data_IF_800028280733
#
_entry.id   IF_800028280733
#
_cell.length_a   1.000
_cell.length_b   1.000
_cell.length_c   1.000
_cell.angle_alpha   90.00
_cell.angle_beta   90.00
_cell.angle_gamma   90.00
#
_symmetry.space_group_name_H-M   'P 1'
#
loop_
_entity.id
_entity.type
_entity.pdbx_description
1 polymer ?
#
# COMPACT_ATOMS: atom_id res chain seq x y z
N UNK A 1 14.77 0.80 -11.38
CA UNK A 1 14.17 1.86 -10.87
C UNK A 1 12.73 1.43 -9.78
N UNK A 2 12.48 1.51 -8.61
CA UNK A 2 11.93 1.72 -7.25
C UNK A 2 10.31 2.52 -8.20
N UNK A 3 9.48 1.85 -8.29
CA UNK A 3 8.39 2.56 -8.51
C UNK A 3 6.94 2.25 -7.99
N UNK A 4 6.87 1.49 -6.88
CA UNK A 4 5.88 1.06 -5.47
C UNK A 4 6.57 1.76 -4.20
N UNK A 5 5.90 2.56 -3.33
CA UNK A 5 6.24 2.40 -2.06
C UNK A 5 5.13 2.31 -0.69
N UNK A 6 5.76 1.52 0.10
CA UNK A 6 4.98 1.34 0.74
C UNK A 6 5.61 2.13 2.71
N UNK A 7 5.19 3.41 2.88
CA UNK A 7 5.58 4.03 4.03
C UNK A 7 5.01 3.47 5.29
N UNK A 8 5.89 3.73 6.13
CA UNK A 8 5.85 2.89 7.80
C UNK A 8 5.39 3.96 8.47
N UNK A 9 5.14 3.67 10.31
CA UNK A 9 5.08 4.49 11.06
C UNK A 9 6.11 5.66 11.63
N UNK A 10 7.56 5.01 11.21
CA UNK A 10 8.62 5.85 11.28
C UNK A 10 8.95 7.09 10.22
N UNK A 11 8.22 6.92 9.26
CA UNK A 11 8.57 8.00 8.02
C UNK A 11 9.32 7.19 6.90
N UNK A 12 10.15 6.15 7.07
CA UNK A 12 10.78 5.37 6.52
C UNK A 12 9.64 4.43 5.33
N UNK A 13 10.02 4.33 3.96
CA UNK A 13 9.52 3.37 3.01
C UNK A 13 10.26 1.87 2.74
N UNK A 14 9.64 0.93 2.72
CA UNK A 14 9.89 -0.04 2.07
C UNK A 14 9.28 0.50 0.31
N UNK A 15 10.41 -0.48 -0.51
CA UNK A 15 10.20 0.42 -1.87
C UNK A 15 10.75 -1.45 -2.97
N UNK A 16 9.94 -1.32 -4.13
CA UNK A 16 10.02 -2.45 -5.04
C UNK A 16 9.51 -1.45 -6.69
N UNK A 17 10.53 -2.53 -7.56
CA UNK A 17 9.67 -2.41 -8.91
C UNK A 17 8.11 -2.51 -8.95
N UNK A 18 7.45 -1.22 -9.55
CA UNK A 18 5.62 -1.61 -9.43
C UNK A 18 5.22 -3.23 -9.66
N UNK A 19 5.80 -3.80 -10.10
CA UNK A 19 5.44 -5.29 -10.61
C UNK A 19 5.76 -6.49 -9.48
N UNK A 20 6.72 -6.14 -8.81
CA UNK A 20 7.04 -6.87 -7.59
C UNK A 20 5.97 -6.00 -6.02
N UNK A 21 6.06 -4.48 -6.49
CA UNK A 21 4.61 -4.11 -5.10
C UNK A 21 3.72 -4.44 -5.38
N UNK A 22 2.83 -4.56 -6.69
CA UNK A 22 1.68 -5.44 -7.12
C UNK A 22 1.34 -6.49 -6.81
N UNK A 23 2.46 -7.57 -6.69
CA UNK A 23 2.42 -9.07 -6.55
C UNK A 23 2.54 -8.91 -4.72
N UNK A 24 2.97 -8.34 -4.32
CA UNK A 24 3.41 -8.30 -2.63
C UNK A 24 1.99 -7.57 -1.97
N UNK A 25 0.89 -6.42 -2.43
CA UNK A 25 -0.16 -6.17 -2.40
C UNK A 25 -0.91 -7.10 -2.43
N UNK A 26 -1.37 -7.53 -3.70
CA UNK A 26 -1.92 -8.77 -3.91
C UNK A 26 -1.85 -10.13 -3.21
N UNK A 27 -0.68 -10.02 -2.61
CA UNK A 27 -0.38 -11.47 -1.45
C UNK A 27 -0.95 -11.52 -0.40
N UNK A 28 -0.91 -9.79 0.05
CA UNK A 28 -1.34 -9.64 1.52
C UNK A 28 -3.33 -9.46 1.68
N UNK A 29 -3.82 -9.05 -0.02
CA UNK A 29 -4.93 -8.79 0.36
C UNK A 29 -5.61 -10.32 0.11
N UNK A 30 -4.87 -11.58 -0.58
CA UNK A 30 -5.22 -12.71 0.03
C UNK A 30 -5.67 -13.43 1.02
N UNK A 31 -5.03 -12.59 1.79
CA UNK A 31 -5.24 -12.73 3.31
C UNK A 31 -6.36 -12.12 3.98
N UNK A 32 -7.14 -11.28 3.14
CA UNK A 32 -8.23 -10.61 4.12
C UNK A 32 -9.47 -11.24 3.57
N UNK A 33 -10.50 -11.16 4.36
CA UNK A 33 -11.66 -10.90 4.48
C UNK A 33 -12.05 -10.03 3.41
N UNK A 34 -13.77 -11.03 2.28
CA UNK A 34 -14.24 -10.06 1.46
C UNK A 34 -15.07 -8.90 2.19
N UNK A 35 -15.66 -9.18 3.54
CA UNK A 35 -16.81 -8.46 4.40
C UNK A 35 -16.05 -7.92 5.41
N UNK A 36 -16.73 -6.90 5.96
CA UNK A 36 -16.66 -5.96 7.34
C UNK A 36 -15.41 -4.87 6.59
N UNK A 37 -14.51 -4.32 7.51
CA UNK A 37 -13.30 -3.85 7.14
C UNK A 37 -12.20 -4.35 6.75
N UNK A 38 -11.97 -5.55 6.79
CA UNK A 38 -10.78 -6.66 5.99
C UNK A 38 -11.59 -6.30 4.33
N UNK A 39 -12.64 -6.89 4.17
CA UNK A 39 -13.31 -6.27 2.63
C UNK A 39 -12.91 -4.41 2.36
N UNK A 40 -13.33 -3.87 2.79
CA UNK A 40 -13.08 -2.26 3.18
C UNK A 40 -11.49 -1.95 2.69
N UNK A 41 -10.80 -2.35 3.25
CA UNK A 41 -9.60 -2.26 3.41
C UNK A 41 -8.76 -3.09 2.11
N UNK A 42 -9.50 -3.96 1.59
CA UNK A 42 -8.97 -4.81 0.22
C UNK A 42 -9.35 -4.18 -1.08
N UNK A 43 -10.91 -3.50 -0.73
CA UNK A 43 -11.53 -2.65 -1.63
C UNK A 43 -10.79 -0.85 -2.01
N UNK A 44 -10.06 -0.74 -0.57
CA UNK A 44 -9.47 0.10 -1.03
C UNK A 44 -7.99 0.25 -1.54
N UNK A 45 -7.26 -0.70 -1.22
CA UNK A 45 -5.86 -1.43 -2.30
C UNK A 45 -6.14 -1.44 -2.78
N UNK A 46 -6.99 -2.44 -3.49
CA UNK A 46 -7.31 -2.71 -5.04
C UNK A 46 -7.80 -1.37 -5.64
N UNK A 47 -8.00 -0.09 -5.46
CA UNK A 47 -7.92 1.10 -5.82
C UNK A 47 -6.76 1.35 -6.18
N UNK A 48 -6.04 1.51 -5.49
CA UNK A 48 -4.42 1.94 -5.88
C UNK A 48 -3.76 1.04 -7.01
N UNK A 49 -4.45 -0.23 -7.63
CA UNK A 49 -3.70 -0.88 -7.94
C UNK A 49 -4.16 -0.68 -9.61
N UNK A 50 -3.34 -0.81 -10.83
CA UNK A 50 -3.26 -0.51 -11.69
C UNK A 50 -4.04 -1.69 -12.56
N UNK A 51 -5.50 -1.71 -12.96
CA UNK A 51 -6.26 -3.03 -13.98
C UNK A 51 -5.68 -2.78 -15.34
N UNK A 52 -4.67 -3.15 -16.25
CA UNK A 52 -4.16 -3.53 -17.69
C UNK A 52 -5.41 -3.95 -18.54
N UNK A 53 -6.63 -4.68 -17.81
CA UNK A 53 -8.05 -5.26 -18.48
C UNK A 53 -8.79 -4.47 -18.70
N UNK A 54 -8.85 -3.20 -17.74
CA UNK A 54 -9.39 -2.47 -17.73
C UNK A 54 -9.54 -1.05 -18.98
N UNK A 55 -8.04 -1.27 -19.06
CA UNK A 55 -7.26 -0.08 -20.27
C UNK A 55 -6.81 0.42 -19.83
N UNK A 56 -6.34 0.96 -18.43
CA UNK A 56 -5.39 1.42 -17.63
C UNK A 56 -3.77 1.64 -18.35
N UNK A 57 -3.50 2.82 -18.38
CA UNK A 57 -2.03 3.36 -19.19
C UNK A 57 -1.31 3.34 -18.53
N UNK A 58 0.50 3.07 -18.53
CA UNK A 58 1.63 3.26 -17.85
C UNK A 58 2.18 4.77 -18.47
N UNK A 59 2.14 5.42 -17.82
CA UNK A 59 2.65 6.93 -17.69
C UNK A 59 4.21 7.13 -17.29
N UNK A 60 5.08 5.95 -17.05
CA UNK A 60 6.70 6.53 -16.50
C UNK A 60 6.16 6.05 -15.67
N UNK A 61 5.99 7.13 -14.37
CA UNK A 61 5.77 6.77 -12.84
C UNK A 61 4.68 6.79 -12.15
N UNK A 62 3.44 7.09 -13.03
CA UNK A 62 2.05 6.80 -12.82
C UNK A 62 1.15 5.70 -13.61
N UNK A 63 0.09 6.00 -13.57
CA UNK A 63 -0.61 5.14 -14.09
C UNK A 63 -2.26 5.72 -14.08
N UNK A 64 -2.52 5.54 -15.41
CA UNK A 64 -3.56 6.45 -15.70
C UNK A 64 -4.80 5.45 -15.76
N UNK A 65 -5.90 5.44 -15.05
CA UNK A 65 -7.27 4.76 -14.50
C UNK A 65 -7.94 5.05 -15.83
N UNK A 66 -8.28 4.03 -16.49
CA UNK A 66 -9.08 4.01 -17.77
C UNK A 66 -10.90 4.05 -16.99
N UNK A 67 -10.56 5.27 -16.30
CA UNK A 67 -12.67 5.83 -15.69
C UNK A 67 -12.75 7.27 -16.77
N UNK A 68 -13.93 7.35 -16.45
CA UNK A 68 -14.50 8.43 -17.31
C UNK A 68 -13.55 9.48 -16.38
N UNK A 69 -13.37 10.01 -15.46
CA UNK A 69 -12.40 11.23 -15.03
C UNK A 69 -10.95 10.75 -15.48
N UNK A 70 -10.74 9.75 -15.62
CA UNK A 70 -9.23 9.48 -16.14
C UNK A 70 -8.42 10.08 -14.97
N UNK A 71 -8.55 9.03 -14.06
CA UNK A 71 -8.00 9.40 -12.79
C UNK A 71 -6.02 9.12 -12.72
N UNK A 72 -5.20 9.88 -12.29
CA UNK A 72 -4.06 8.88 -12.04
C UNK A 72 -3.94 8.86 -10.78
N UNK A 73 -3.48 7.73 -10.91
CA UNK A 73 -3.08 6.90 -9.90
C UNK A 73 -1.55 6.36 -9.56
N UNK A 74 -1.00 6.66 -8.39
CA UNK A 74 0.40 6.37 -8.08
C UNK A 74 -0.06 5.36 -6.85
N UNK A 75 1.70 4.43 -6.93
CA UNK A 75 1.96 3.30 -6.45
C UNK A 75 2.55 3.90 -5.06
N UNK A 76 1.52 4.22 -4.08
CA UNK A 76 2.39 5.14 -2.77
C UNK A 76 1.57 4.40 -1.79
N UNK A 77 1.70 3.66 -0.88
CA UNK A 77 0.45 3.46 0.33
C UNK A 77 1.09 3.66 1.67
N UNK A 78 0.66 5.14 2.10
CA UNK A 78 1.05 5.13 3.59
C UNK A 78 0.33 4.94 4.83
N UNK A 79 0.95 3.66 5.20
CA UNK A 79 0.05 3.23 6.49
C UNK A 79 -0.52 4.27 7.73
N UNK A 80 -0.13 5.56 7.59
CA UNK A 80 0.03 6.31 8.50
C UNK A 80 -1.59 6.93 8.49
N UNK A 81 -1.76 7.05 6.99
CA UNK A 81 -3.22 7.66 6.88
C UNK A 81 -4.08 6.88 7.12
N UNK A 82 -4.12 5.46 7.62
CA UNK A 82 -5.26 4.51 7.75
C UNK A 82 -5.45 4.77 9.33
N UNK A 83 -6.87 4.42 9.68
CA UNK A 83 -7.08 4.47 11.25
C UNK A 83 -6.39 3.16 11.97
N UNK A 84 -6.02 3.37 12.91
CA UNK A 84 -5.32 2.20 13.89
C UNK A 84 -5.80 0.92 13.54
N UNK A 85 -7.27 0.60 13.75
CA UNK A 85 -7.68 -0.63 13.23
C UNK A 85 -7.38 -1.42 11.68
N UNK A 86 -7.17 -0.30 10.53
CA UNK A 86 -6.85 -0.76 9.34
C UNK A 86 -5.60 -0.90 9.24
N UNK A 87 -4.71 -0.09 9.93
CA UNK A 87 -3.17 -0.69 10.49
C UNK A 87 -2.76 -1.93 10.56
N UNK A 88 -3.63 -1.87 11.76
CA UNK A 88 -3.63 -3.46 12.22
C UNK A 88 -4.28 -4.47 11.45
N UNK A 89 -5.13 -4.18 10.66
CA UNK A 89 -5.28 -5.55 9.89
C UNK A 89 -4.23 -6.00 8.23
N UNK A 90 -3.81 -4.83 8.06
CA UNK A 90 -3.28 -4.83 6.94
C UNK A 90 -1.67 -5.75 7.63
N UNK A 91 -1.02 -5.15 8.30
CA UNK A 91 -0.22 -5.99 8.89
C UNK A 91 -0.42 -6.95 9.36
N UNK A 92 -1.79 -7.39 10.11
CA UNK A 92 -1.50 -8.87 10.38
C UNK A 92 -1.58 -9.38 9.03
N UNK A 93 -2.87 -9.31 7.87
CA UNK A 93 -2.62 -9.85 6.54
C UNK A 93 -1.19 -9.71 6.02
N UNK A 94 0.13 -8.66 6.29
CA UNK A 94 1.11 -9.04 5.65
C UNK A 94 2.17 -10.07 6.38
N UNK A 95 1.57 -10.16 8.05
CA UNK A 95 2.20 -11.54 9.00
C UNK A 95 1.53 -12.76 8.47
N UNK A 96 0.41 -13.19 7.96
CA UNK A 96 -0.13 -14.37 7.46
C UNK A 96 0.52 -14.50 6.16
N UNK A 97 0.56 -13.21 4.94
CA UNK A 97 1.51 -13.94 3.96
C UNK A 97 2.57 -13.95 4.10
N UNK A 98 3.57 -13.37 4.66
CA UNK A 98 5.18 -13.91 5.36
C UNK A 98 4.82 -15.41 5.54
N UNK A 99 3.90 -15.57 6.90
CA UNK A 99 3.62 -17.06 7.10
C UNK A 99 3.66 -18.32 5.88
N UNK A 100 2.79 -18.00 4.98
CA UNK A 100 2.24 -18.62 3.74
C UNK A 100 3.47 -18.63 2.91
N UNK A 101 4.51 -17.29 2.90
CA UNK A 101 5.25 -17.98 1.81
C UNK A 101 7.17 -17.50 2.28
N UNK A 102 7.31 -18.95 2.86
CA UNK A 102 8.75 -19.13 3.66
C UNK A 102 10.08 -18.67 2.52
N UNK A 103 9.70 -18.62 1.45
CA UNK A 103 10.88 -18.36 0.54
C UNK A 103 11.57 -17.39 0.33
N UNK A 104 12.92 -17.76 0.83
CA UNK A 104 13.95 -16.99 1.51
C UNK A 104 14.72 -16.09 0.13
N UNK A 105 14.96 -16.49 -0.76
CA UNK A 105 15.71 -15.76 -2.11
C UNK A 105 15.14 -15.49 -3.09
N UNK A 106 15.05 -14.12 -3.76
CA UNK A 106 14.75 -13.38 -4.35
C UNK A 106 13.29 -13.60 -4.85
N UNK A 107 12.35 -14.53 -4.47
CA UNK A 107 10.85 -14.55 -4.80
C UNK A 107 9.78 -13.59 -4.23
N UNK A 108 8.75 -14.06 -3.99
CA UNK A 108 7.31 -13.06 -3.39
C UNK A 108 7.68 -13.03 -1.47
N UNK A 109 8.10 -14.41 -1.36
CA UNK A 109 8.53 -14.75 -0.12
C UNK A 109 9.77 -13.65 0.72
N UNK A 110 10.38 -13.90 -0.23
CA UNK A 110 11.71 -12.94 0.41
C UNK A 110 10.91 -11.16 0.59
N UNK A 111 10.24 -10.65 -0.45
CA UNK A 111 9.86 -9.42 -0.72
C UNK A 111 9.11 -9.06 0.65
N UNK A 112 7.82 -10.04 0.73
CA UNK A 112 7.05 -9.77 1.52
C UNK A 112 8.19 -9.96 3.27
N UNK A 113 8.94 -11.24 3.56
CA UNK A 113 9.80 -10.87 4.61
C UNK A 113 10.28 -9.45 5.16
N UNK A 114 11.21 -9.05 3.90
CA UNK A 114 11.86 -7.77 3.74
C UNK A 114 10.84 -6.57 4.34
N UNK A 115 9.51 -6.25 3.50
CA UNK A 115 8.44 -5.97 4.17
C UNK A 115 8.20 -5.43 5.20
N UNK A 116 7.84 -7.06 6.29
CA UNK A 116 7.36 -7.04 7.19
C UNK A 116 8.47 -6.65 8.38
N UNK A 117 9.70 -7.26 8.23
CA UNK A 117 10.94 -6.84 8.76
C UNK A 117 11.68 -5.54 9.23
N UNK A 118 11.20 -5.13 7.75
CA UNK A 118 11.27 -3.08 8.41
C UNK A 118 9.97 -2.52 8.56
N UNK A 119 9.09 -2.84 8.42
CA UNK A 119 7.81 -2.83 9.68
C UNK A 119 7.91 -3.26 10.81
N UNK A 120 8.48 -4.11 11.41
CA UNK A 120 8.92 -4.61 12.82
C UNK A 120 9.95 -3.86 13.39
N UNK A 121 11.32 -3.46 12.83
CA UNK A 121 12.21 -1.79 13.00
C UNK A 121 11.62 -1.20 13.01
N UNK A 122 10.27 -0.64 12.41
CA UNK A 122 9.95 0.93 12.92
C UNK A 122 9.39 1.04 13.91
N UNK A 123 8.84 -0.42 14.31
CA UNK A 123 8.08 0.02 15.38
C UNK A 123 8.73 0.27 16.72
N UNK A 124 10.24 0.36 17.10
CA UNK A 124 10.97 0.19 17.96
C UNK A 124 11.62 1.63 17.61
N UNK A 125 10.85 2.51 16.70
CA UNK A 125 11.20 4.10 16.39
C UNK A 125 10.38 5.09 16.72
N UNK A 126 11.06 6.40 16.70
CA UNK A 126 9.89 7.25 16.70
C UNK A 126 9.05 7.11 15.76
N UNK A 127 7.51 7.70 16.37
CA UNK A 127 6.45 8.05 15.67
C UNK A 127 6.39 8.95 14.51
N UNK A 128 6.53 9.13 13.67
CA UNK A 128 6.99 10.64 12.38
C UNK A 128 5.46 10.20 12.09
N UNK A 129 4.74 11.09 12.61
CA UNK A 129 3.11 11.89 11.83
C UNK A 129 3.31 12.12 10.45
N UNK A 130 2.18 11.80 9.74
CA UNK A 130 2.03 12.44 8.32
C UNK A 130 1.75 14.38 8.54
N UNK A 131 2.63 15.03 7.40
CA UNK A 131 2.45 16.36 7.26
C UNK A 131 1.17 16.38 7.15
N UNK A 132 0.60 17.77 7.57
CA UNK A 132 -0.34 18.50 8.15
C UNK A 132 -0.75 18.76 6.48
N UNK A 133 -2.44 18.64 6.08
CA UNK A 133 -2.71 18.80 5.34
C UNK A 133 -2.50 20.50 4.72
N UNK A 134 -1.93 21.43 4.03
CA UNK A 134 -1.75 22.26 3.48
C UNK A 134 -2.53 22.98 2.14
N UNK A 135 -3.64 23.33 2.54
CA UNK A 135 -4.82 23.58 1.14
C UNK A 135 -4.34 24.73 0.28
N UNK A 136 -3.40 25.59 0.58
CA UNK A 136 -2.50 26.45 0.11
C UNK A 136 -1.36 26.21 -1.09
N UNK A 137 -0.45 24.93 -0.80
CA UNK A 137 0.61 24.22 -1.04
C UNK A 137 0.37 22.72 -1.77
N UNK A 138 -0.43 22.24 -1.22
CA UNK A 138 -1.06 21.08 -1.38
C UNK A 138 -2.29 20.70 -2.24
N UNK A 139 -1.75 20.41 -3.39
CA UNK A 139 -2.80 19.96 -4.07
C UNK A 139 -4.02 18.93 -3.58
N UNK A 140 -5.35 19.38 -3.61
CA UNK A 140 -6.54 18.96 -2.81
C UNK A 140 -7.14 17.14 -3.18
N UNK A 141 -5.87 16.39 -3.86
CA UNK A 141 -6.32 15.41 -4.55
C UNK A 141 -5.48 14.14 -3.67
N UNK A 142 -5.04 14.63 -2.62
CA UNK A 142 -4.06 13.41 -1.92
C UNK A 142 -4.25 13.88 -0.21
N UNK A 143 -4.70 12.51 0.23
CA UNK A 143 -4.13 12.13 1.71
C UNK A 143 -5.17 12.48 3.14
N UNK A 144 -6.36 12.07 2.88
CA UNK A 144 -7.16 11.26 4.10
C UNK A 144 -8.27 10.05 3.71
N UNK A 145 -8.04 9.64 2.35
CA UNK A 145 -8.42 8.87 2.00
C UNK A 145 -8.63 7.14 2.19
N UNK A 146 -7.73 6.74 3.19
CA UNK A 146 -7.47 5.59 3.77
C UNK A 146 -8.84 4.99 4.54
N UNK A 147 -9.33 3.97 4.37
CA UNK A 147 -10.40 2.97 5.22
C UNK A 147 -10.61 3.76 6.66
N UNK A 148 -11.77 3.94 7.01
CA UNK A 148 -12.27 4.91 8.12
C UNK A 148 -12.29 6.40 8.41
N UNK A 149 -12.00 7.00 7.64
CA UNK A 149 -12.12 8.16 7.32
C UNK A 149 -13.33 8.37 6.52
N UNK A 150 -14.06 9.20 6.96
CA UNK A 150 -15.43 9.90 6.26
C UNK A 150 -15.61 11.28 6.48
#
# INVERSE_FOLDING_TARGET
MASGFIKFRNGESWYARWSRYDWVLERIMLELCEDGKEGELKAWIESLLPDEDRGDIECGWSFIKATPESEMVTRILDTRLMKEEYQQIFWEGARRAMEKEPDKEDGIGFLINQLYKMYEESLNEEYVPPKPFNPEEDDIEDYQIGPGWK
#
